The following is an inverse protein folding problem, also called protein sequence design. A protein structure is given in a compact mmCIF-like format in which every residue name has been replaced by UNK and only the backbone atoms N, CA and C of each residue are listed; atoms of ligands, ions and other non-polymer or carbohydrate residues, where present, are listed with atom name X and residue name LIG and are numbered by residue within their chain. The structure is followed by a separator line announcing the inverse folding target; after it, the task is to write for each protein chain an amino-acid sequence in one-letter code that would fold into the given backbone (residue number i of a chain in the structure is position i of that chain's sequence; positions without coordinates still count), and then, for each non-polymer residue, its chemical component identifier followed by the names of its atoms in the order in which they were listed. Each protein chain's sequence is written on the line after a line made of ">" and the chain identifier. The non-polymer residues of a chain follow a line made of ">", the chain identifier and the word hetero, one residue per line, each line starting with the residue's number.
data_IF_708543658616
#
_entry.id   IF_708543658616
#
_cell.length_a   1.000
_cell.length_b   1.000
_cell.length_c   1.000
_cell.angle_alpha   90.00
_cell.angle_beta   90.00
_cell.angle_gamma   90.00
#
_symmetry.space_group_name_H-M   'P 1'
#
loop_
_entity.id
_entity.type
_entity.pdbx_description
1 polymer ?
#
# COMPACT_ATOMS: atom_id res chain seq x y z
N UNK A 1 9.21 -31.36 27.14
CA UNK A 1 8.00 -30.37 26.79
C UNK A 1 7.55 -31.22 25.18
N UNK A 2 6.79 -32.02 25.15
CA UNK A 2 6.51 -32.66 23.96
C UNK A 2 5.40 -32.51 22.58
N UNK A 3 6.40 -32.28 21.83
CA UNK A 3 5.45 -31.69 20.71
C UNK A 3 4.12 -32.14 20.71
N UNK A 4 3.15 -32.04 20.78
CA UNK A 4 1.22 -32.69 20.79
C UNK A 4 1.08 -31.88 19.73
N UNK A 5 -0.05 -32.85 19.44
CA UNK A 5 -0.70 -32.41 18.20
C UNK A 5 -0.94 -30.88 18.09
N UNK A 6 -1.85 -30.51 19.25
CA UNK A 6 -1.88 -28.79 19.58
C UNK A 6 -0.90 -27.94 19.02
N UNK A 7 0.14 -27.97 19.03
CA UNK A 7 1.28 -27.49 18.35
C UNK A 7 1.51 -27.16 17.13
N UNK A 8 0.87 -28.33 16.38
CA UNK A 8 0.75 -28.57 14.83
C UNK A 8 -0.33 -28.16 14.11
N UNK A 9 -1.22 -27.93 14.83
CA UNK A 9 -2.74 -27.20 14.72
C UNK A 9 -2.74 -25.79 14.67
N UNK A 10 -1.76 -25.44 16.38
CA UNK A 10 -1.93 -23.95 16.21
C UNK A 10 -0.53 -22.97 14.92
N UNK A 11 0.34 -24.17 14.65
CA UNK A 11 1.66 -23.65 13.40
C UNK A 11 0.59 -23.61 12.47
N UNK A 12 -0.77 -24.54 11.91
CA UNK A 12 -1.22 -24.28 10.56
C UNK A 12 -1.99 -23.25 10.85
N UNK A 13 -2.83 -23.37 11.89
CA UNK A 13 -3.92 -21.92 12.05
C UNK A 13 -3.09 -20.55 11.87
N UNK A 14 -1.84 -20.49 12.38
CA UNK A 14 -0.73 -19.42 11.93
C UNK A 14 -0.67 -19.11 10.86
N UNK A 15 -0.16 -20.23 9.85
CA UNK A 15 0.23 -20.11 8.86
C UNK A 15 -1.21 -19.58 7.63
N UNK A 16 -2.45 -19.94 7.84
CA UNK A 16 -3.38 -20.11 6.96
C UNK A 16 -3.96 -18.48 7.64
N UNK A 17 -3.63 -17.78 8.46
CA UNK A 17 -4.26 -16.32 8.90
C UNK A 17 -3.06 -15.44 8.50
N UNK A 18 -1.41 -15.95 8.21
CA UNK A 18 -0.57 -15.28 7.63
C UNK A 18 -1.02 -15.37 6.09
N UNK A 19 -1.39 -16.24 5.56
CA UNK A 19 -1.77 -16.75 3.90
C UNK A 19 -3.09 -15.61 3.59
N UNK A 20 -3.92 -15.58 4.68
CA UNK A 20 -4.94 -14.73 4.47
C UNK A 20 -4.75 -13.36 4.46
N UNK A 21 -4.14 -13.18 5.27
CA UNK A 21 -3.63 -11.36 5.39
C UNK A 21 -3.08 -10.64 4.60
N UNK A 22 -1.92 -12.02 3.59
CA UNK A 22 -0.93 -11.39 2.41
C UNK A 22 -2.28 -11.37 1.32
N UNK A 23 -3.17 -12.11 1.52
CA UNK A 23 -3.69 -12.22 0.17
C UNK A 23 -5.16 -11.21 0.16
N UNK A 24 -5.44 -10.97 1.31
CA UNK A 24 -6.70 -10.33 1.00
C UNK A 24 -6.59 -8.43 1.57
N UNK A 25 -5.41 -8.55 2.53
CA UNK A 25 -5.06 -7.45 3.57
C UNK A 25 -4.32 -6.57 2.77
N UNK A 26 -2.86 -7.39 2.27
CA UNK A 26 -1.69 -6.08 1.42
C UNK A 26 -2.21 -5.95 0.17
N UNK A 27 -3.05 -6.56 -0.65
CA UNK A 27 -3.71 -5.68 -1.72
C UNK A 27 -4.69 -4.45 -1.24
N UNK A 28 -4.89 -4.99 -0.62
CA UNK A 28 -6.28 -3.33 -0.28
C UNK A 28 -5.08 -2.59 0.57
N UNK A 29 -3.88 -2.68 1.24
CA UNK A 29 -3.03 -1.46 2.17
C UNK A 29 -2.37 -0.78 0.31
N UNK A 30 -1.84 -1.42 -0.44
CA UNK A 30 -1.27 -1.01 -1.37
C UNK A 30 -1.79 -0.32 -2.39
N UNK A 31 -3.25 -0.81 -2.18
CA UNK A 31 -3.83 0.23 -3.35
C UNK A 31 -4.23 1.38 -3.33
N UNK A 32 -4.51 1.26 -1.68
CA UNK A 32 -4.89 2.81 -0.62
C UNK A 32 -3.48 3.65 -0.95
N UNK A 33 -2.35 3.12 -0.74
CA UNK A 33 -1.14 3.57 -1.24
C UNK A 33 -0.91 4.47 -2.17
N UNK A 34 -1.44 3.38 -3.17
CA UNK A 34 -1.03 3.79 -4.40
C UNK A 34 -1.45 5.25 -5.22
N UNK A 35 -3.13 5.09 -4.76
CA UNK A 35 -4.22 6.02 -5.22
C UNK A 35 -3.33 7.50 -4.24
N UNK A 36 -2.76 7.19 -2.70
CA UNK A 36 -2.12 8.71 -2.05
C UNK A 36 -0.93 8.87 -3.30
N UNK A 37 -0.18 7.99 -3.49
CA UNK A 37 1.13 8.53 -4.09
C UNK A 37 0.63 9.19 -5.30
N UNK A 38 -0.43 8.86 -6.18
CA UNK A 38 -1.15 9.33 -7.52
C UNK A 38 -1.16 10.50 -7.34
N UNK A 39 -2.25 11.08 -6.03
CA UNK A 39 -2.55 12.26 -6.09
C UNK A 39 -1.92 13.35 -5.60
N UNK A 40 -0.24 12.77 -5.13
CA UNK A 40 0.40 13.48 -4.78
C UNK A 40 1.36 13.86 -6.37
N UNK A 41 1.54 13.22 -6.61
CA UNK A 41 2.26 13.12 -8.02
C UNK A 41 1.40 13.85 -9.28
N UNK A 42 0.08 13.81 -9.30
CA UNK A 42 -0.56 14.84 -9.88
C UNK A 42 -0.77 16.35 -9.30
N UNK A 43 -0.94 16.00 -7.95
CA UNK A 43 -0.82 17.24 -7.39
C UNK A 43 0.60 18.72 -8.09
N UNK A 44 1.63 17.46 -7.89
CA UNK A 44 3.45 18.24 -8.03
C UNK A 44 3.58 18.37 -9.20
N UNK A 45 2.60 17.59 -10.34
CA UNK A 45 2.71 18.07 -11.81
C UNK A 45 1.91 19.28 -12.27
N UNK A 46 0.79 19.15 -11.82
CA UNK A 46 0.04 20.77 -11.78
C UNK A 46 0.33 22.32 -11.21
N UNK A 47 1.21 21.84 -9.61
CA UNK A 47 1.85 22.93 -9.85
C UNK A 47 3.15 23.50 -10.40
N UNK A 48 3.74 22.39 -11.03
CA UNK A 48 4.99 23.00 -12.01
C UNK A 48 4.33 23.45 -13.14
N UNK A 49 3.52 22.65 -13.88
CA UNK A 49 2.41 23.31 -14.86
C UNK A 49 2.48 25.06 -14.77
N UNK A 50 1.42 24.99 -13.60
CA UNK A 50 1.12 26.67 -13.11
C UNK A 50 2.20 27.45 -12.74
N UNK A 51 3.26 26.91 -12.22
CA UNK A 51 4.60 28.47 -12.47
C UNK A 51 4.97 28.48 -13.67
N UNK A 52 5.17 27.43 -14.67
CA UNK A 52 5.39 27.58 -16.14
C UNK A 52 4.34 28.53 -17.03
N UNK A 53 3.28 28.03 -16.64
CA UNK A 53 1.92 29.14 -17.26
C UNK A 53 2.32 30.82 -16.63
N UNK A 54 2.71 30.24 -15.53
CA UNK A 54 3.07 31.81 -14.52
C UNK A 54 3.76 32.67 -15.42
N UNK A 55 5.05 32.29 -15.19
CA UNK A 55 6.37 32.54 -15.71
C UNK A 55 5.86 33.00 -17.48
N UNK A 56 5.68 32.80 -18.26
CA UNK A 56 5.19 32.73 -19.52
C UNK A 56 3.99 33.91 -19.24
N UNK A 57 3.23 33.84 -18.68
CA UNK A 57 2.34 35.14 -18.69
C UNK A 57 2.75 36.64 -18.20
N UNK A 58 3.59 36.21 -17.64
CA UNK A 58 4.99 37.31 -16.54
C UNK A 58 5.78 38.22 -17.46
N UNK A 59 6.00 37.52 -18.84
CA UNK A 59 7.23 37.82 -19.61
C UNK A 59 6.48 38.61 -20.99
#
# INVERSE_FOLDING_TARGET
>A
MNINLTLFGQMVTFAMFVWFCMRFVWPVIIDAMEERQKKIADGLDAADRAMRDLEVAQA
#
